data_IF_764297400928
#
_entry.id   IF_764297400928
#
_cell.length_a   1.000
_cell.length_b   1.000
_cell.length_c   1.000
_cell.angle_alpha   90.00
_cell.angle_beta   90.00
_cell.angle_gamma   90.00
#
_symmetry.space_group_name_H-M   'P 1'
#
loop_
_entity.id
_entity.type
_entity.pdbx_description
1 polymer ?
#
# COMPACT_ATOMS: atom_id res chain seq x y z
N UNK A 1 18.27 -22.31 -18.89
CA UNK A 1 16.13 -22.12 -18.72
C UNK A 1 16.24 -20.58 -19.00
N UNK A 2 15.48 -19.62 -19.74
CA UNK A 2 15.28 -18.00 -19.11
C UNK A 2 14.27 -17.90 -18.41
N UNK A 3 14.62 -16.93 -17.54
CA UNK A 3 13.54 -17.16 -16.29
C UNK A 3 12.75 -16.28 -16.08
N UNK A 4 12.44 -16.02 -17.41
CA UNK A 4 11.11 -15.01 -18.06
C UNK A 4 10.03 -16.31 -18.58
N UNK A 5 10.56 -17.45 -18.82
CA UNK A 5 9.83 -18.75 -19.21
C UNK A 5 9.31 -19.38 -18.32
N UNK A 6 10.53 -19.61 -17.48
CA UNK A 6 9.65 -20.37 -16.02
C UNK A 6 8.87 -19.48 -15.21
N UNK A 7 8.75 -18.21 -14.86
CA UNK A 7 7.90 -17.28 -14.41
C UNK A 7 6.61 -17.20 -14.81
N UNK A 8 6.61 -17.78 -16.37
CA UNK A 8 5.49 -17.52 -17.49
C UNK A 8 4.75 -18.91 -17.24
N UNK A 9 5.12 -20.20 -16.85
CA UNK A 9 4.88 -20.99 -16.68
C UNK A 9 4.29 -21.56 -15.62
N UNK A 10 5.06 -21.04 -14.54
CA UNK A 10 4.89 -20.76 -12.83
C UNK A 10 3.37 -20.23 -12.93
N UNK A 11 2.97 -18.71 -13.38
CA UNK A 11 2.24 -18.27 -13.34
C UNK A 11 0.53 -18.62 -13.98
N UNK A 12 1.35 -19.35 -15.28
CA UNK A 12 -0.26 -20.54 -15.93
C UNK A 12 -0.59 -21.46 -15.06
N UNK A 13 0.31 -22.01 -14.58
CA UNK A 13 -0.46 -23.15 -13.49
C UNK A 13 -0.83 -22.87 -12.22
N UNK A 14 -0.28 -21.73 -11.86
CA UNK A 14 -1.22 -21.18 -10.78
C UNK A 14 -2.63 -20.58 -11.12
N UNK A 15 -2.55 -20.10 -12.16
CA UNK A 15 -3.80 -19.79 -12.91
C UNK A 15 -4.95 -20.82 -12.99
N UNK A 16 -4.38 -21.84 -13.62
CA UNK A 16 -4.89 -23.25 -13.57
C UNK A 16 -5.51 -23.82 -12.74
N UNK A 17 -4.74 -23.75 -11.65
CA UNK A 17 -5.01 -24.56 -10.15
C UNK A 17 -6.07 -23.35 -10.05
N UNK A 18 -6.29 -22.37 -9.74
CA UNK A 18 -7.16 -20.96 -8.74
C UNK A 18 -8.80 -21.31 -9.92
N UNK A 19 -8.57 -21.95 -11.37
CA UNK A 19 -9.86 -21.58 -12.00
C UNK A 19 -10.31 -22.90 -11.81
N UNK A 20 -9.67 -24.40 -11.60
CA UNK A 20 -10.37 -25.67 -11.15
C UNK A 20 -11.03 -25.57 -9.46
N UNK A 21 -10.07 -24.61 -8.73
CA UNK A 21 -10.75 -24.70 -7.52
C UNK A 21 -11.82 -23.54 -7.93
N UNK A 22 -12.05 -22.83 -8.47
CA UNK A 22 -13.37 -22.23 -8.62
C UNK A 22 -14.43 -22.64 -9.17
N UNK A 23 -14.26 -23.67 -10.01
CA UNK A 23 -15.39 -24.77 -10.83
C UNK A 23 -15.81 -25.59 -9.85
N UNK A 24 -14.92 -26.34 -8.66
CA UNK A 24 -15.04 -27.22 -7.39
C UNK A 24 -16.09 -26.15 -6.54
N UNK A 25 -16.05 -25.23 -6.51
CA UNK A 25 -17.19 -24.55 -5.30
C UNK A 25 -18.27 -23.82 -6.33
N UNK A 26 -17.98 -23.66 -7.39
CA UNK A 26 -19.31 -23.10 -7.96
C UNK A 26 -20.55 -24.49 -7.97
N UNK A 27 -19.48 -25.94 -8.58
CA UNK A 27 -20.44 -27.29 -8.60
C UNK A 27 -21.18 -27.33 -6.98
N UNK A 28 -20.51 -27.49 -5.94
CA UNK A 28 -21.16 -27.25 -4.82
C UNK A 28 -22.19 -26.49 -4.50
N UNK A 29 -22.41 -25.56 -4.99
CA UNK A 29 -23.53 -25.12 -4.81
C UNK A 29 -23.97 -23.92 -3.46
N UNK A 30 -24.10 -22.47 -3.51
CA UNK A 30 -24.29 -21.47 -2.62
C UNK A 30 -24.90 -22.14 -0.88
N UNK A 31 -25.93 -22.76 -1.24
CA UNK A 31 -26.26 -23.17 0.05
C UNK A 31 -25.90 -24.16 0.74
N UNK A 32 -25.32 -25.14 0.41
CA UNK A 32 -24.38 -26.06 0.68
C UNK A 32 -23.41 -25.51 1.83
N UNK A 33 -22.35 -24.54 0.43
CA UNK A 33 -21.66 -23.70 1.39
C UNK A 33 -21.68 -22.73 2.45
N UNK A 34 -22.81 -22.45 2.51
CA UNK A 34 -23.93 -22.02 3.60
C UNK A 34 -24.03 -22.28 4.88
N UNK A 35 -24.25 -23.31 4.58
CA UNK A 35 -25.01 -24.63 5.40
C UNK A 35 -23.57 -25.24 6.47
N UNK A 36 -22.49 -25.53 5.18
CA UNK A 36 -20.86 -25.98 6.05
C UNK A 36 -20.08 -24.70 6.80
N UNK A 37 -20.62 -23.27 6.39
CA UNK A 37 -19.86 -22.16 7.34
C UNK A 37 -20.48 -22.45 8.63
N UNK A 38 -21.44 -22.15 8.49
CA UNK A 38 -22.89 -22.07 10.02
C UNK A 38 -22.55 -23.10 10.93
N UNK A 39 -22.28 -24.12 10.27
CA UNK A 39 -21.11 -25.35 11.07
C UNK A 39 -20.02 -25.26 11.81
N UNK A 40 -19.30 -24.19 10.80
CA UNK A 40 -18.16 -23.73 10.76
C UNK A 40 -16.65 -24.94 10.17
N UNK A 41 -17.17 -25.28 9.19
CA UNK A 41 -16.85 -25.98 8.34
C UNK A 41 -16.43 -25.04 6.96
N UNK A 42 -15.63 -24.87 6.39
CA UNK A 42 -14.81 -23.67 5.21
C UNK A 42 -14.46 -24.63 4.35
N UNK A 43 -14.00 -25.98 4.65
CA UNK A 43 -13.00 -26.84 3.18
C UNK A 43 -13.23 -26.64 2.29
N UNK A 44 -14.67 -26.42 1.91
CA UNK A 44 -14.97 -26.03 0.15
C UNK A 44 -14.31 -24.82 -0.28
N UNK A 45 -14.13 -23.63 1.01
CA UNK A 45 -13.83 -21.93 0.15
C UNK A 45 -12.41 -22.08 0.76
N UNK A 46 -11.71 -22.66 1.89
CA UNK A 46 -10.08 -22.67 2.37
C UNK A 46 -9.36 -22.52 1.58
N UNK A 47 -9.61 -23.26 0.24
CA UNK A 47 -8.54 -23.70 -0.49
C UNK A 47 -7.94 -22.61 -1.64
N UNK A 48 -9.00 -21.93 -2.03
CA UNK A 48 -9.15 -21.19 -3.17
C UNK A 48 -8.86 -19.62 -2.23
N UNK A 49 -8.90 -19.36 -1.21
CA UNK A 49 -8.23 -18.41 -0.57
C UNK A 49 -6.89 -18.24 0.12
N UNK A 50 -6.99 -20.05 0.60
CA UNK A 50 -5.45 -19.77 0.92
C UNK A 50 -4.25 -19.73 0.03
N UNK A 51 -4.98 -20.14 -1.59
CA UNK A 51 -4.00 -19.88 -2.89
C UNK A 51 -3.97 -18.49 -2.94
N UNK A 52 -5.26 -17.67 -2.98
CA UNK A 52 -5.17 -16.34 -3.54
C UNK A 52 -4.15 -15.72 -2.22
N UNK A 53 -4.08 -15.79 -1.05
CA UNK A 53 -3.16 -15.12 0.06
C UNK A 53 -1.76 -15.64 -0.29
N UNK A 54 -1.25 -16.44 -0.72
CA UNK A 54 -0.08 -17.13 -1.41
C UNK A 54 0.44 -16.34 -2.21
N UNK A 55 -0.29 -15.98 -3.22
CA UNK A 55 -0.22 -15.81 -4.52
C UNK A 55 0.05 -13.88 -4.23
N UNK A 56 -0.92 -13.62 -3.42
CA UNK A 56 -0.75 -12.10 -2.74
C UNK A 56 0.54 -11.88 -2.41
N UNK A 57 0.97 -12.80 -1.51
CA UNK A 57 2.24 -12.84 -0.27
C UNK A 57 3.41 -12.15 -1.31
N UNK A 58 3.34 -13.46 -1.84
CA UNK A 58 4.45 -13.72 -3.08
C UNK A 58 4.53 -12.50 -4.11
N UNK A 59 3.51 -11.98 -4.87
CA UNK A 59 3.70 -11.14 -5.36
C UNK A 59 4.00 -9.82 -4.49
N UNK A 60 3.73 -9.86 -3.45
CA UNK A 60 3.73 -8.25 -2.13
C UNK A 60 5.63 -8.45 -2.24
N UNK A 61 5.97 -9.58 -2.16
CA UNK A 61 7.93 -9.72 -1.83
C UNK A 61 8.66 -9.95 -3.10
N UNK A 62 8.00 -10.24 -4.02
CA UNK A 62 8.72 -9.99 -5.56
C UNK A 62 8.69 -8.56 -5.49
N UNK A 63 7.73 -7.83 -5.74
CA UNK A 63 7.69 -6.59 -5.88
C UNK A 63 8.43 -5.76 -5.02
N UNK A 64 8.50 -5.82 -3.81
CA UNK A 64 9.13 -5.19 -2.98
C UNK A 64 10.96 -5.11 -2.93
N UNK A 65 10.78 -6.95 -3.68
CA UNK A 65 12.39 -7.06 -3.33
C UNK A 65 13.03 -6.32 -4.80
N UNK A 66 12.51 -6.68 -5.74
CA UNK A 66 12.87 -5.97 -6.82
C UNK A 66 12.75 -4.49 -6.88
N UNK A 67 11.84 -3.84 -6.48
CA UNK A 67 11.93 -2.23 -6.29
C UNK A 67 12.96 -1.63 -5.60
N UNK A 68 13.38 -2.35 -4.74
CA UNK A 68 14.66 -1.86 -3.22
C UNK A 68 15.72 -2.23 -4.29
N UNK A 69 16.03 -3.27 -4.56
CA UNK A 69 16.86 -3.83 -5.66
C UNK A 69 17.11 -3.19 -6.60
N UNK A 70 16.08 -2.81 -7.91
CA UNK A 70 16.28 -1.92 -9.07
C UNK A 70 16.62 -0.27 -8.56
N UNK A 71 16.55 0.15 -7.21
CA UNK A 71 16.62 1.24 -6.60
C UNK A 71 17.59 1.39 -6.23
N UNK A 72 18.66 0.36 -5.34
CA UNK A 72 20.01 0.16 -4.72
C UNK A 72 20.96 0.09 -6.13
N UNK A 73 20.69 -0.90 -7.26
CA UNK A 73 21.63 -0.85 -7.87
C UNK A 73 21.85 -0.02 -9.14
N UNK A 74 20.53 1.16 -9.07
CA UNK A 74 21.17 2.40 -9.65
C UNK A 74 21.41 3.29 -9.00
N UNK A 75 23.10 4.02 -8.48
CA UNK A 75 23.14 5.20 -8.02
C UNK A 75 22.31 6.68 -8.40
N UNK A 76 22.40 6.89 -9.21
CA UNK A 76 21.41 8.30 -9.83
C UNK A 76 19.55 8.20 -9.20
N UNK A 77 18.65 6.79 -9.29
CA UNK A 77 17.73 6.41 -8.49
C UNK A 77 18.06 6.60 -7.43
N UNK A 78 19.34 5.45 -6.56
CA UNK A 78 18.79 6.07 -5.07
C UNK A 78 19.14 7.30 -4.51
N UNK A 79 20.12 8.04 -5.01
CA UNK A 79 20.26 9.85 -4.84
C UNK A 79 18.77 10.14 -5.20
N UNK A 80 18.53 10.23 -6.16
CA UNK A 80 16.71 11.04 -6.39
C UNK A 80 15.99 10.80 -5.33
N UNK A 81 15.49 9.17 -5.10
CA UNK A 81 14.49 8.72 -3.91
C UNK A 81 15.44 9.46 -2.33
N UNK A 82 16.41 9.00 -2.25
CA UNK A 82 17.01 10.13 -0.76
C UNK A 82 16.72 11.16 -0.75
N UNK A 83 17.50 11.98 -1.73
CA UNK A 83 17.02 13.69 -1.69
C UNK A 83 15.74 14.05 -1.55
N UNK A 84 14.27 13.07 -1.85
CA UNK A 84 13.00 13.34 -1.98
C UNK A 84 12.84 12.83 -0.67
N UNK A 85 13.05 11.61 -0.03
CA UNK A 85 12.57 11.06 0.99
C UNK A 85 13.42 12.15 1.89
N UNK A 86 14.37 12.62 2.04
CA UNK A 86 15.10 13.92 3.29
C UNK A 86 14.58 15.07 3.15
N UNK A 87 13.92 15.45 2.26
CA UNK A 87 12.97 16.31 1.98
C UNK A 87 12.01 16.48 2.26
N UNK A 88 10.77 15.76 2.47
CA UNK A 88 9.86 14.95 2.70
C UNK A 88 9.79 14.69 4.68
N UNK A 89 11.08 14.16 4.96
CA UNK A 89 11.43 14.02 6.00
C UNK A 89 11.21 15.54 7.10
N UNK A 90 12.34 16.33 6.12
CA UNK A 90 12.57 17.69 7.00
C UNK A 90 10.82 18.36 6.97
N UNK A 91 10.33 18.26 6.00
CA UNK A 91 9.05 19.35 6.34
C UNK A 91 7.92 18.42 7.42
N UNK A 92 8.28 17.26 7.36
CA UNK A 92 7.68 16.57 8.58
C UNK A 92 8.31 16.75 9.82
N UNK A 93 9.74 16.84 9.79
CA UNK A 93 10.50 17.47 11.31
C UNK A 93 10.05 18.95 11.60
N UNK A 94 10.12 19.58 10.55
CA UNK A 94 9.42 20.78 10.75
C UNK A 94 7.76 21.78 11.20
N UNK A 95 6.94 20.54 10.76
CA UNK A 95 5.68 20.06 10.92
C UNK A 95 5.62 19.64 12.44
N UNK A 96 6.25 18.71 13.09
CA UNK A 96 6.43 18.06 14.37
C UNK A 96 7.32 18.89 15.50
N UNK A 97 7.85 19.89 15.20
CA UNK A 97 8.28 20.90 15.40
C UNK A 97 7.24 22.45 16.19
N UNK A 98 7.03 22.39 14.88
CA UNK A 98 5.46 23.11 15.29
C UNK A 98 4.55 22.89 15.91
N UNK A 99 4.60 21.35 15.71
CA UNK A 99 2.88 20.92 16.41
C UNK A 99 3.15 20.81 18.05
N UNK A 100 1.87 21.13 18.63
CA UNK A 100 1.71 21.07 19.83
C UNK A 100 0.91 19.91 20.11
N UNK A 101 1.13 19.12 21.83
CA UNK A 101 0.41 18.37 21.92
C UNK A 101 -0.43 18.63 23.00
N UNK A 102 -2.06 18.98 22.72
CA UNK A 102 -2.45 19.45 23.80
C UNK A 102 -3.79 18.10 23.43
N UNK A 103 -4.01 17.36 24.97
CA UNK A 103 -5.38 17.03 25.60
C UNK A 103 -6.32 17.41 24.87
N UNK A 104 -6.63 16.55 23.70
CA UNK A 104 -7.48 16.89 22.81
C UNK A 104 -9.38 16.11 23.22
N UNK A 105 -10.11 16.52 23.60
CA UNK A 105 -11.77 15.76 23.69
C UNK A 105 -12.12 15.25 22.23
N UNK A 106 -12.33 13.76 22.12
CA UNK A 106 -13.10 13.18 20.88
C UNK A 106 -14.84 13.67 21.12
N UNK A 107 -14.90 12.90 19.97
CA UNK A 107 -16.55 13.05 20.01
C UNK A 107 -16.95 12.05 20.75
N UNK A 108 -15.87 10.68 20.80
CA UNK A 108 -16.73 9.56 21.57
C UNK A 108 -16.82 9.55 23.35
N UNK A 109 -16.12 11.33 23.88
CA UNK A 109 -15.59 11.71 25.37
C UNK A 109 -14.73 11.05 25.73
N UNK A 110 -13.74 10.40 24.84
CA UNK A 110 -12.32 10.11 25.30
C UNK A 110 -11.55 11.10 25.23
N UNK A 111 -10.42 11.41 25.94
CA UNK A 111 -9.32 11.96 25.49
C UNK A 111 -8.17 11.60 24.64
N UNK A 112 -7.70 12.27 23.66
CA UNK A 112 -6.63 12.27 22.76
C UNK A 112 -5.23 12.61 23.43
N UNK A 113 -4.50 11.89 23.70
CA UNK A 113 -2.93 11.83 24.86
C UNK A 113 -2.83 12.90 23.80
N UNK A 114 -1.89 13.76 24.22
CA UNK A 114 -1.06 14.97 23.98
C UNK A 114 -0.17 14.25 22.50
N UNK A 115 0.51 13.51 23.26
CA UNK A 115 1.69 12.64 21.75
C UNK A 115 0.18 12.39 20.86
N UNK A 116 -0.44 11.70 20.84
CA UNK A 116 -1.65 11.39 20.32
C UNK A 116 -1.95 12.56 19.12
N UNK A 117 -2.26 13.63 19.74
CA UNK A 117 -2.67 15.19 18.98
C UNK A 117 -1.42 15.85 18.98
N UNK A 118 -0.41 15.40 18.96
CA UNK A 118 0.79 16.17 18.48
C UNK A 118 1.08 15.94 17.19
N UNK A 119 0.90 14.14 16.73
CA UNK A 119 0.97 13.39 15.97
C UNK A 119 0.21 13.52 14.50
N UNK A 120 -1.02 13.72 15.23
CA UNK A 120 -2.41 14.04 13.97
C UNK A 120 -1.80 15.40 13.74
N UNK A 121 -1.49 17.00 14.71
CA UNK A 121 -1.05 18.32 14.07
C UNK A 121 -0.14 18.18 13.02
N UNK A 122 0.92 17.54 13.04
CA UNK A 122 1.95 17.55 12.48
C UNK A 122 1.54 16.29 11.04
N UNK A 123 0.87 15.42 10.66
CA UNK A 123 -0.14 15.05 9.34
C UNK A 123 -0.60 16.16 8.99
N UNK A 124 -1.59 16.80 9.49
CA UNK A 124 -2.73 18.22 8.90
C UNK A 124 -1.07 19.01 8.36
N UNK A 125 -0.10 19.44 9.46
CA UNK A 125 0.43 20.82 8.66
C UNK A 125 1.73 20.11 7.90
N UNK A 126 1.88 19.09 7.76
CA UNK A 126 2.62 18.36 6.53
C UNK A 126 2.27 18.16 5.28
N UNK A 127 0.36 17.91 5.41
CA UNK A 127 -0.21 17.87 4.25
C UNK A 127 -0.64 19.70 3.99
N UNK A 128 -0.71 20.68 4.68
CA UNK A 128 -1.19 21.81 4.31
C UNK A 128 0.48 22.29 3.73
N UNK A 129 1.52 22.18 4.46
CA UNK A 129 2.50 22.91 3.40
C UNK A 129 3.23 21.85 1.98
N UNK A 130 2.85 20.78 1.63
CA UNK A 130 2.91 19.84 0.61
C UNK A 130 1.94 20.59 -0.20
N UNK A 131 0.74 20.95 -0.07
CA UNK A 131 -0.17 21.30 -0.54
C UNK A 131 0.15 22.55 -1.13
N UNK A 132 0.53 23.68 -0.40
CA UNK A 132 0.98 24.51 -0.77
C UNK A 132 1.95 24.61 -1.75
N UNK A 133 2.99 24.02 -1.69
CA UNK A 133 4.21 23.47 -2.87
C UNK A 133 3.75 23.01 -4.00
N UNK A 134 3.08 21.96 -3.73
CA UNK A 134 2.11 21.29 -4.95
C UNK A 134 1.72 22.26 -5.60
N UNK A 135 0.21 22.92 -5.07
CA UNK A 135 0.19 24.07 -5.88
C UNK A 135 0.76 25.00 -6.62
N UNK A 136 1.86 25.58 -5.92
CA UNK A 136 3.05 26.50 -6.18
C UNK A 136 3.61 25.98 -7.35
N UNK A 137 4.04 25.10 -7.58
CA UNK A 137 5.25 24.20 -8.58
C UNK A 137 4.31 23.97 -9.65
N UNK A 138 2.54 24.08 -9.58
CA UNK A 138 1.60 23.27 -10.49
C UNK A 138 1.58 24.87 -11.51
N UNK A 139 1.05 25.84 -10.71
CA UNK A 139 1.00 27.26 -11.31
C UNK A 139 2.37 27.63 -11.77
N UNK A 140 3.71 27.52 -11.08
CA UNK A 140 4.93 28.07 -12.32
C UNK A 140 5.33 27.10 -13.60
N UNK A 141 5.07 25.53 -13.67
CA UNK A 141 5.01 25.30 -14.36
C UNK A 141 3.98 24.76 -15.47
N UNK A 142 3.12 25.57 -15.27
CA UNK A 142 1.67 25.81 -16.16
C UNK A 142 2.19 26.55 -17.05
N UNK A 143 2.91 28.39 -16.11
CA UNK A 143 2.93 29.43 -16.62
C UNK A 143 4.07 29.24 -17.55
N UNK A 144 4.88 28.61 -16.97
CA UNK A 144 6.29 28.82 -17.81
C UNK A 144 5.72 27.66 -19.25
N UNK A 145 4.96 27.18 -19.12
CA UNK A 145 4.69 26.15 -20.63
C UNK A 145 4.30 27.28 -21.57
N UNK A 146 3.05 27.75 -20.86
CA UNK A 146 2.32 28.75 -21.78
C UNK A 146 3.29 29.91 -22.05
N UNK A 147 4.30 30.25 -21.68
CA UNK A 147 5.33 31.30 -21.65
C UNK A 147 6.29 31.01 -22.86
N UNK A 148 6.39 29.67 -23.24
CA UNK A 148 7.77 29.09 -23.85
C UNK A 148 6.94 28.63 -25.28
#
# INVERSE_FOLDING_TARGET
MNIQKITKYVVLALGVIGLVLQVVILSKGDDIIEMNALNGDFSSVSPIISLALIILTVAVLITLVSSFSNLASNPAKLKKAGISTAAFAIVVLISFLLSEGVETPMKDGELLSASGSRWVGTGLRTFYILAIVAVGVMLYSGVKRFLK
#
